data_IF_781613252639
#
_entry.id   IF_781613252639
#
_cell.length_a   1.000
_cell.length_b   1.000
_cell.length_c   1.000
_cell.angle_alpha   90.00
_cell.angle_beta   90.00
_cell.angle_gamma   90.00
#
_symmetry.space_group_name_H-M   'P 1'
#
loop_
_entity.id
_entity.type
_entity.pdbx_description
1 polymer ?
#
# COMPACT_ATOMS: atom_id res chain seq x y z
N UNK A 1 -35.54 19.34 13.00
CA UNK A 1 -34.17 19.18 12.63
C UNK A 1 -33.56 21.01 12.81
N UNK A 2 -32.09 20.84 12.68
CA UNK A 2 -31.34 22.00 13.75
C UNK A 2 -31.44 23.47 12.49
N UNK A 3 -32.07 24.25 12.65
CA UNK A 3 -32.31 25.70 11.80
C UNK A 3 -30.69 26.15 11.03
N UNK A 4 -30.88 26.40 10.08
CA UNK A 4 -29.51 26.64 9.37
C UNK A 4 -29.79 27.36 8.81
N UNK A 5 -28.81 28.88 7.96
CA UNK A 5 -28.48 30.03 7.70
C UNK A 5 -27.53 29.43 6.82
N UNK A 6 -27.01 30.65 5.86
CA UNK A 6 -26.10 30.90 4.41
C UNK A 6 -25.34 31.07 5.54
N UNK A 7 -23.90 30.59 5.47
CA UNK A 7 -22.37 30.72 5.69
C UNK A 7 -22.04 32.51 5.63
N UNK A 8 -22.30 32.77 4.07
CA UNK A 8 -21.76 33.63 3.05
C UNK A 8 -20.86 33.50 2.29
N UNK A 9 -20.09 32.04 2.78
CA UNK A 9 -18.50 31.60 2.21
C UNK A 9 -19.41 30.40 0.90
N UNK A 10 -19.24 30.35 -0.43
CA UNK A 10 -19.88 29.88 -1.39
C UNK A 10 -19.20 27.95 -1.19
N UNK A 11 -18.01 27.97 -0.95
CA UNK A 11 -17.71 26.62 -1.12
C UNK A 11 -18.11 25.98 0.40
N UNK A 12 -18.29 26.40 1.58
CA UNK A 12 -18.66 25.77 3.42
C UNK A 12 -20.43 26.06 2.74
N UNK A 13 -21.22 26.78 2.10
CA UNK A 13 -22.89 26.44 2.10
C UNK A 13 -23.53 27.02 3.40
N UNK A 14 -24.48 26.10 3.49
CA UNK A 14 -25.08 26.31 5.10
C UNK A 14 -24.67 25.99 6.33
N UNK A 15 -24.79 26.56 7.28
CA UNK A 15 -24.08 26.34 8.84
C UNK A 15 -25.41 26.27 9.60
N UNK A 16 -25.64 25.95 10.98
CA UNK A 16 -26.14 26.43 12.21
C UNK A 16 -26.21 27.86 12.45
N UNK A 17 -27.86 28.41 12.61
CA UNK A 17 -28.21 29.96 12.81
C UNK A 17 -27.04 29.94 13.88
N UNK A 18 -26.59 29.24 14.61
CA UNK A 18 -25.68 29.19 16.14
C UNK A 18 -24.38 29.56 15.85
N UNK A 19 -23.36 29.41 14.80
CA UNK A 19 -22.35 29.39 14.35
C UNK A 19 -21.94 30.65 13.83
N UNK A 20 -20.64 30.76 14.14
CA UNK A 20 -19.92 32.49 13.56
C UNK A 20 -18.90 31.68 12.50
N UNK A 21 -19.40 32.75 11.41
CA UNK A 21 -17.70 32.63 10.65
C UNK A 21 -16.64 33.70 10.54
N UNK A 22 -15.24 33.50 11.00
CA UNK A 22 -14.33 33.94 10.48
C UNK A 22 -13.08 34.01 10.00
N UNK A 23 -12.24 34.07 10.45
CA UNK A 23 -10.74 33.47 9.65
C UNK A 23 -9.82 33.41 10.44
N UNK A 24 -9.26 32.07 10.11
CA UNK A 24 -7.65 31.58 10.65
C UNK A 24 -7.00 32.69 11.46
N UNK A 25 -6.34 33.79 10.83
CA UNK A 25 -5.90 34.79 11.41
C UNK A 25 -6.59 35.66 12.49
N UNK A 26 -7.79 35.56 12.72
CA UNK A 26 -8.38 35.74 14.32
C UNK A 26 -8.00 34.88 15.43
N UNK A 27 -8.01 33.77 15.14
CA UNK A 27 -7.27 32.83 16.13
C UNK A 27 -6.03 31.86 15.88
N UNK A 28 -5.33 32.01 15.11
CA UNK A 28 -4.38 31.97 14.57
C UNK A 28 -3.16 33.14 14.76
N UNK A 29 -1.66 32.28 15.03
CA UNK A 29 -0.53 33.51 14.74
C UNK A 29 0.59 32.64 14.28
N UNK A 30 0.97 32.74 13.09
CA UNK A 30 2.28 32.44 12.39
C UNK A 30 3.51 32.73 13.23
N UNK A 31 4.26 31.71 13.70
CA UNK A 31 5.24 31.74 14.53
C UNK A 31 6.68 30.62 14.14
N UNK A 32 8.02 31.65 13.85
CA UNK A 32 8.85 31.17 13.23
C UNK A 32 10.35 31.12 14.07
N UNK A 33 10.02 30.39 15.45
CA UNK A 33 11.06 30.52 16.14
C UNK A 33 12.03 29.11 16.29
N UNK A 34 13.43 29.56 16.44
CA UNK A 34 14.72 28.60 15.71
C UNK A 34 14.89 28.30 16.69
N UNK A 35 16.57 27.28 16.83
CA UNK A 35 18.05 27.46 17.50
C UNK A 35 17.26 26.31 18.05
N UNK A 36 16.74 25.57 18.35
CA UNK A 36 16.53 24.36 19.40
C UNK A 36 17.30 22.95 18.77
N UNK A 37 18.44 22.61 18.74
CA UNK A 37 19.26 21.60 17.82
C UNK A 37 19.28 20.55 18.66
N UNK A 38 18.74 20.57 19.70
CA UNK A 38 18.89 19.44 20.59
C UNK A 38 16.59 18.73 21.02
N UNK A 39 16.59 19.71 20.55
CA UNK A 39 14.78 19.14 20.68
C UNK A 39 14.47 18.16 19.74
N UNK A 40 13.23 17.21 20.22
CA UNK A 40 13.40 15.59 19.09
C UNK A 40 12.69 16.38 17.66
N UNK A 41 13.11 15.62 17.05
CA UNK A 41 12.61 15.97 15.31
C UNK A 41 11.00 15.43 15.67
N UNK A 42 10.34 16.54 15.02
CA UNK A 42 8.75 15.72 14.76
C UNK A 42 8.09 15.89 13.41
N UNK A 43 7.77 14.78 12.73
CA UNK A 43 7.14 14.39 11.65
C UNK A 43 5.73 14.95 11.22
N UNK A 44 5.43 15.30 10.52
CA UNK A 44 3.73 15.62 9.90
C UNK A 44 3.19 14.02 9.23
N UNK A 45 2.60 13.73 9.42
CA UNK A 45 1.71 12.36 8.75
C UNK A 45 0.08 12.88 8.53
N UNK A 46 -0.30 12.52 7.25
CA UNK A 46 -2.08 13.02 7.14
C UNK A 46 -2.90 11.70 7.81
N UNK A 47 -2.46 10.60 8.15
CA UNK A 47 -3.19 10.14 9.20
C UNK A 47 -3.39 10.36 10.64
N UNK A 48 -1.89 10.18 10.75
CA UNK A 48 -1.52 10.26 12.41
C UNK A 48 -1.18 11.94 12.72
N UNK A 49 -0.76 12.84 12.17
CA UNK A 49 -0.65 14.01 12.23
C UNK A 49 0.67 14.28 12.66
N UNK A 50 0.93 15.11 14.14
CA UNK A 50 2.34 15.70 14.67
C UNK A 50 2.59 14.22 15.56
N UNK A 51 3.85 13.63 14.69
CA UNK A 51 4.49 12.73 15.73
C UNK A 51 5.90 12.81 15.40
N UNK A 52 6.58 11.76 16.85
CA UNK A 52 8.31 12.23 16.70
C UNK A 52 8.70 11.47 15.34
N UNK A 53 9.77 11.40 14.80
CA UNK A 53 9.87 11.42 13.63
C UNK A 53 10.39 9.75 13.43
N UNK A 54 11.09 9.27 14.76
CA UNK A 54 11.32 7.50 14.81
C UNK A 54 10.68 7.16 15.26
N UNK A 55 9.06 7.44 15.51
CA UNK A 55 7.97 6.51 16.08
C UNK A 55 7.32 5.79 14.66
N UNK A 56 7.93 5.77 13.60
CA UNK A 56 8.04 4.86 12.08
C UNK A 56 8.79 4.47 11.38
N UNK A 57 9.13 3.40 10.93
CA UNK A 57 10.42 2.79 10.18
C UNK A 57 10.27 3.15 8.54
N UNK A 58 8.97 3.62 8.52
CA UNK A 58 8.87 3.78 6.97
C UNK A 58 8.64 5.41 6.43
N UNK A 59 9.56 5.82 7.53
CA UNK A 59 9.84 7.46 6.85
C UNK A 59 11.61 7.58 6.81
N UNK A 60 11.62 7.70 5.04
CA UNK A 60 12.58 7.64 4.32
C UNK A 60 12.94 9.18 4.22
N UNK A 61 12.99 9.94 4.92
CA UNK A 61 13.24 11.69 4.72
C UNK A 61 14.42 12.00 5.58
N UNK A 62 15.22 12.12 4.76
CA UNK A 62 16.62 12.24 5.80
C UNK A 62 16.66 13.43 6.73
N UNK A 63 17.18 13.67 7.79
CA UNK A 63 16.57 14.63 8.83
C UNK A 63 18.21 15.41 8.13
N UNK A 64 18.47 16.77 7.72
CA UNK A 64 19.56 17.05 8.06
C UNK A 64 20.23 17.16 9.10
N UNK A 65 21.66 16.93 9.16
CA UNK A 65 22.29 17.11 9.98
C UNK A 65 22.41 18.64 10.85
N UNK A 66 22.24 19.44 10.06
CA UNK A 66 21.92 20.89 10.86
C UNK A 66 20.21 21.18 10.80
N UNK A 67 20.49 21.09 12.16
CA UNK A 67 18.74 21.36 12.66
C UNK A 67 18.34 22.54 13.27
N UNK A 68 19.50 23.36 13.37
CA UNK A 68 19.70 24.86 13.66
C UNK A 68 18.25 25.88 13.07
N UNK A 69 18.01 25.61 11.80
CA UNK A 69 17.14 26.23 11.26
C UNK A 69 15.64 25.76 10.96
N UNK A 70 15.50 24.54 12.06
CA UNK A 70 14.04 24.17 12.10
C UNK A 70 13.62 24.87 12.99
N UNK A 71 11.93 24.84 13.06
CA UNK A 71 11.22 25.62 13.64
C UNK A 71 10.72 24.81 15.00
N UNK A 72 10.32 25.92 15.94
CA UNK A 72 10.30 24.60 17.05
C UNK A 72 8.43 24.77 17.07
N UNK A 73 8.17 23.90 17.77
CA UNK A 73 6.65 23.18 17.54
C UNK A 73 6.43 22.93 19.41
N UNK A 74 5.70 24.01 20.24
CA UNK A 74 5.03 23.75 21.57
C UNK A 74 3.63 22.62 21.31
N UNK A 75 3.70 21.78 22.50
CA UNK A 75 2.40 21.51 22.71
C UNK A 75 1.34 22.43 22.25
N UNK A 76 0.41 21.85 21.38
CA UNK A 76 -1.20 22.34 20.64
C UNK A 76 -0.48 23.63 19.94
N UNK A 77 0.62 23.58 19.30
CA UNK A 77 0.60 24.29 18.13
C UNK A 77 -0.05 23.52 16.99
N UNK A 78 -0.67 24.51 16.37
CA UNK A 78 -0.66 24.00 14.39
C UNK A 78 0.53 24.05 13.64
N UNK A 79 0.81 22.39 13.41
CA UNK A 79 1.96 22.55 12.32
C UNK A 79 1.27 22.08 10.93
N UNK A 80 1.98 22.98 9.98
CA UNK A 80 1.12 22.73 8.34
C UNK A 80 2.14 22.49 7.39
N UNK A 81 2.17 21.35 6.85
CA UNK A 81 3.16 20.99 5.17
C UNK A 81 2.56 21.95 4.42
N UNK A 82 3.09 22.43 4.26
CA UNK A 82 2.71 24.03 2.90
C UNK A 82 2.76 23.24 1.78
N UNK A 83 3.40 22.45 1.63
CA UNK A 83 3.40 21.63 0.37
C UNK A 83 2.49 20.19 -0.08
N UNK A 84 1.52 19.86 1.43
CA UNK A 84 0.63 18.31 1.45
C UNK A 84 -0.47 19.08 2.07
N UNK A 85 -0.49 20.53 2.24
CA UNK A 85 -1.81 21.28 2.92
C UNK A 85 -2.95 20.39 2.70
N UNK A 86 -3.26 20.72 0.89
CA UNK A 86 -3.85 20.15 0.20
C UNK A 86 -4.51 18.75 -0.18
N UNK A 87 -3.87 17.93 0.42
CA UNK A 87 -3.95 16.62 0.82
C UNK A 87 -4.12 16.38 2.41
N UNK A 88 -4.36 17.52 3.57
CA UNK A 88 -4.60 17.54 4.48
C UNK A 88 -3.66 17.33 5.77
N UNK A 89 -2.23 17.87 5.27
CA UNK A 89 -1.08 17.46 5.80
C UNK A 89 -0.62 18.50 6.67
N UNK A 90 -1.70 19.03 8.33
CA UNK A 90 -2.03 19.50 9.03
C UNK A 90 -2.57 19.05 10.16
N UNK A 91 -2.08 19.41 11.57
CA UNK A 91 -2.46 18.78 12.70
C UNK A 91 -1.96 19.55 14.07
N UNK A 92 -3.04 19.97 15.45
CA UNK A 92 -2.32 20.26 16.38
C UNK A 92 -1.23 19.16 16.69
N UNK A 93 -0.33 19.87 17.06
CA UNK A 93 0.79 18.80 18.11
C UNK A 93 0.66 18.51 19.06
N UNK A 94 0.49 17.19 19.78
CA UNK A 94 0.55 16.58 21.38
C UNK A 94 2.32 16.43 21.37
N UNK A 95 2.42 17.21 20.78
CA UNK A 95 4.36 16.51 21.16
C UNK A 95 5.01 18.47 21.18
N UNK A 96 6.13 18.42 21.95
CA UNK A 96 6.85 19.21 21.60
C UNK A 96 7.94 19.31 20.97
N UNK A 97 8.64 19.94 20.13
CA UNK A 97 9.82 19.69 19.50
C UNK A 97 10.04 20.61 18.29
N UNK A 98 10.90 20.13 17.11
CA UNK A 98 11.06 20.71 15.76
C UNK A 98 10.24 20.30 14.86
N UNK A 99 9.79 20.64 13.51
CA UNK A 99 9.92 20.60 12.04
C UNK A 99 10.41 20.92 10.97
N UNK A 100 10.76 20.27 9.87
CA UNK A 100 11.24 21.20 8.54
C UNK A 100 11.00 22.77 8.65
N UNK A 101 11.76 23.17 7.86
CA UNK A 101 11.77 24.99 7.62
C UNK A 101 10.54 25.21 6.79
N UNK A 102 10.18 24.09 6.27
CA UNK A 102 9.14 24.05 4.69
C UNK A 102 7.69 23.80 5.47
N UNK A 103 7.66 24.10 6.76
CA UNK A 103 6.31 23.72 7.41
C UNK A 103 5.83 25.42 7.96
N UNK A 104 4.54 25.12 8.24
CA UNK A 104 4.39 26.53 9.06
C UNK A 104 3.83 26.16 10.39
N UNK A 105 4.32 26.82 11.52
CA UNK A 105 4.05 26.48 12.95
C UNK A 105 3.02 27.69 13.67
N UNK A 106 1.87 27.59 13.73
CA UNK A 106 0.93 28.53 13.69
C UNK A 106 0.58 28.27 16.07
N UNK A 107 0.90 29.76 16.61
CA UNK A 107 0.30 29.12 18.27
C UNK A 107 -1.63 29.66 17.67
N UNK A 108 -2.00 29.18 18.71
CA UNK A 108 -3.59 29.73 19.45
C UNK A 108 -3.11 31.29 19.86
N UNK A 109 -4.02 32.20 19.22
CA UNK A 109 -4.13 33.78 19.96
C UNK A 109 -5.21 33.66 21.42
N UNK A 110 -6.03 32.68 21.64
CA UNK A 110 -6.65 32.66 22.95
C UNK A 110 -7.16 31.53 23.30
N UNK A 111 -7.89 31.18 24.32
CA UNK A 111 -8.78 29.88 24.56
C UNK A 111 -9.79 29.71 24.04
N UNK A 112 -10.52 30.92 22.97
CA UNK A 112 -11.68 30.74 22.84
C UNK A 112 -12.26 29.98 21.45
N UNK A 113 -11.08 28.99 20.87
CA UNK A 113 -11.90 27.97 20.34
C UNK A 113 -10.84 26.65 20.20
N UNK A 114 -11.87 25.84 20.50
CA UNK A 114 -10.93 24.68 21.14
C UNK A 114 -10.35 24.24 19.93
N UNK A 115 -8.68 23.66 20.41
CA UNK A 115 -7.70 23.01 19.73
C UNK A 115 -8.26 21.59 18.97
N UNK A 116 -8.90 21.19 19.29
CA UNK A 116 -9.27 19.59 18.87
C UNK A 116 -10.43 19.66 17.64
N UNK A 117 -11.05 20.68 18.40
CA UNK A 117 -12.61 21.10 16.86
C UNK A 117 -11.69 21.64 15.77
N UNK A 118 -10.86 22.49 15.96
CA UNK A 118 -10.15 23.17 14.50
C UNK A 118 -9.15 21.71 14.17
N UNK A 119 -8.72 20.90 15.10
CA UNK A 119 -7.76 20.02 14.67
C UNK A 119 -8.56 18.97 13.52
N UNK A 120 -9.71 18.86 13.43
CA UNK A 120 -10.76 17.86 13.02
C UNK A 120 -11.59 18.97 11.79
N UNK A 121 -11.60 20.19 11.97
CA UNK A 121 -12.29 21.19 11.04
C UNK A 121 -11.24 21.06 9.91
N UNK A 122 -9.96 21.76 10.12
CA UNK A 122 -8.68 22.05 9.37
C UNK A 122 -8.59 20.97 8.34
N UNK A 123 -8.68 19.65 9.02
CA UNK A 123 -8.56 17.95 8.41
C UNK A 123 -9.21 17.56 7.54
N UNK A 124 -10.50 18.38 7.02
CA UNK A 124 -11.69 17.79 6.46
C UNK A 124 -11.75 17.95 5.23
N UNK A 125 -12.51 17.58 4.55
CA UNK A 125 -12.05 17.07 3.16
C UNK A 125 -12.61 18.37 2.40
N UNK A 126 -13.27 19.14 3.25
CA UNK A 126 -13.99 20.68 2.44
C UNK A 126 -13.09 21.52 2.40
N UNK A 127 -12.45 21.81 3.53
CA UNK A 127 -10.94 22.40 3.79
C UNK A 127 -9.54 21.83 2.88
N UNK A 128 -9.83 20.39 3.11
CA UNK A 128 -8.44 20.30 2.00
C UNK A 128 -9.03 20.32 0.40
N UNK A 129 -10.16 20.57 -0.05
CA UNK A 129 -10.18 20.91 -1.06
C UNK A 129 -9.85 22.34 -1.65
N UNK A 130 -10.33 23.01 -0.38
CA UNK A 130 -10.14 24.42 -0.18
C UNK A 130 -8.77 24.65 -0.38
N UNK A 131 -8.16 23.78 0.08
CA UNK A 131 -6.43 24.32 0.32
C UNK A 131 -5.57 24.18 -1.15
N UNK A 132 -6.55 23.03 -1.64
CA UNK A 132 -5.94 23.03 -2.94
C UNK A 132 -6.26 24.23 -4.04
N UNK A 133 -7.70 24.88 -4.00
CA UNK A 133 -7.38 25.81 -4.79
C UNK A 133 -6.59 26.78 -4.24
N UNK A 134 -6.09 26.80 -3.22
CA UNK A 134 -5.19 27.95 -2.82
C UNK A 134 -4.20 27.78 -3.05
N UNK A 135 -3.37 26.32 -3.67
CA UNK A 135 -2.20 25.82 -3.26
C UNK A 135 -2.12 26.53 -5.00
N UNK A 136 -0.76 26.84 -4.97
CA UNK A 136 0.12 27.40 -6.12
C UNK A 136 1.32 26.59 -6.62
N UNK A 137 2.17 26.28 -8.09
CA UNK A 137 3.11 25.46 -8.18
C UNK A 137 3.03 25.30 -9.66
N UNK A 138 4.64 25.37 -10.51
CA UNK A 138 4.71 25.26 -12.30
C UNK A 138 4.32 23.58 -12.43
N UNK A 139 4.30 22.57 -11.03
CA UNK A 139 4.36 21.11 -11.04
C UNK A 139 3.04 20.77 -11.32
N UNK A 140 2.11 19.45 -11.30
CA UNK A 140 1.01 18.87 -11.05
C UNK A 140 1.88 18.27 -9.72
N UNK A 141 0.97 18.10 -8.39
CA UNK A 141 1.66 17.75 -7.06
C UNK A 141 3.00 18.59 -6.27
N UNK A 142 2.99 19.29 -6.90
CA UNK A 142 4.62 20.32 -5.93
C UNK A 142 3.63 21.58 -5.94
N UNK A 143 2.47 21.69 -5.44
CA UNK A 143 1.91 22.87 -5.02
C UNK A 143 1.68 23.31 -3.65
N UNK A 144 2.49 24.79 -3.28
CA UNK A 144 2.73 25.04 -2.28
C UNK A 144 1.01 26.19 -1.48
N UNK A 145 1.01 25.63 -0.38
CA UNK A 145 -0.18 26.62 0.14
C UNK A 145 0.59 28.17 1.02
N UNK A 146 0.23 29.17 0.57
CA UNK A 146 1.00 30.32 1.42
C UNK A 146 0.23 30.64 2.48
N UNK A 147 0.94 30.87 3.44
CA UNK A 147 0.73 31.74 5.28
C UNK A 147 -0.55 32.44 4.85
N UNK A 148 -0.31 33.62 3.68
CA UNK A 148 -1.50 34.66 3.94
C UNK A 148 -3.08 33.72 3.56
N UNK A 149 -3.06 33.30 2.46
CA UNK A 149 -3.99 32.24 1.77
C UNK A 149 -4.40 31.75 3.08
N UNK A 150 -3.86 31.05 3.81
CA UNK A 150 -4.10 29.92 4.89
C UNK A 150 -4.86 30.84 5.86
N UNK A 151 -3.97 31.67 5.94
CA UNK A 151 -4.38 32.58 7.77
C UNK A 151 -5.65 33.83 7.03
N UNK A 152 -5.96 33.85 5.71
CA UNK A 152 -7.30 34.56 5.17
C UNK A 152 -8.37 33.54 4.72
N UNK A 153 -8.46 32.22 5.43
CA UNK A 153 -8.81 31.00 5.02
C UNK A 153 -10.49 31.33 6.16
N UNK A 154 -11.92 31.22 5.49
CA UNK A 154 -12.95 31.64 6.36
C UNK A 154 -12.44 30.15 7.69
N UNK A 155 -12.97 30.76 8.63
CA UNK A 155 -13.10 29.47 9.65
C UNK A 155 -14.15 29.12 10.54
N UNK A 156 -15.03 28.54 10.53
CA UNK A 156 -16.64 27.71 11.51
C UNK A 156 -16.27 28.15 12.73
N UNK A 157 -16.90 28.63 13.21
CA UNK A 157 -16.59 28.34 15.40
C UNK A 157 -17.83 28.27 15.24
N UNK A 158 -18.61 27.19 16.32
CA UNK A 158 -19.53 26.71 17.16
C UNK A 158 -19.58 27.33 18.30
N UNK A 159 -20.75 27.27 18.66
CA UNK A 159 -20.65 28.05 20.22
C UNK A 159 -19.75 27.07 21.43
N UNK A 160 -19.19 27.81 22.15
CA UNK A 160 -17.65 26.58 22.87
C UNK A 160 -18.00 25.41 23.58
N UNK A 161 -18.91 25.10 24.20
CA UNK A 161 -19.63 24.11 24.38
C UNK A 161 -19.81 22.97 23.29
N UNK A 162 -20.13 23.29 22.10
CA UNK A 162 -20.84 22.50 20.82
C UNK A 162 -19.43 22.25 20.01
N UNK A 163 -18.60 22.84 20.22
CA UNK A 163 -17.11 22.45 20.03
C UNK A 163 -16.21 21.32 20.48
N UNK A 164 -16.75 21.70 22.12
CA UNK A 164 -15.84 20.22 22.78
C UNK A 164 -16.64 19.32 22.88
N UNK A 165 -18.43 19.41 22.34
CA UNK A 165 -18.85 18.03 22.14
C UNK A 165 -18.53 17.39 21.01
N UNK A 166 -17.92 18.40 19.61
CA UNK A 166 -17.73 17.65 18.45
C UNK A 166 -16.97 16.88 18.48
N UNK A 167 -15.92 17.43 19.56
CA UNK A 167 -14.59 17.07 19.46
C UNK A 167 -14.11 15.88 19.75
N UNK A 168 -14.93 15.90 21.02
CA UNK A 168 -14.69 14.03 21.74
C UNK A 168 -16.07 13.38 21.51
N UNK A 169 -16.82 13.78 20.80
CA UNK A 169 -17.55 13.02 19.61
C UNK A 169 -17.04 12.16 18.68
N UNK A 170 -16.04 13.37 17.31
CA UNK A 170 -15.29 12.80 17.11
C UNK A 170 -14.20 11.79 17.35
N UNK A 171 -13.53 11.96 18.05
CA UNK A 171 -12.37 11.01 18.97
C UNK A 171 -13.16 10.09 19.40
N UNK A 172 -14.01 9.75 20.04
CA UNK A 172 -14.48 7.99 20.43
C UNK A 172 -14.69 7.61 19.17
N UNK A 173 -15.49 8.14 18.13
CA UNK A 173 -15.90 7.70 16.60
C UNK A 173 -14.90 7.61 15.99
N UNK A 174 -13.86 7.85 15.49
CA UNK A 174 -13.01 7.91 15.24
C UNK A 174 -11.79 6.59 15.51
N UNK A 175 -11.75 6.80 17.07
CA UNK A 175 -10.88 5.52 17.75
C UNK A 175 -11.92 4.36 17.34
N UNK A 176 -13.50 3.96 17.48
CA UNK A 176 -13.99 2.85 17.17
C UNK A 176 -13.77 2.19 15.82
N UNK A 177 -14.03 3.76 14.53
CA UNK A 177 -13.55 3.15 12.98
C UNK A 177 -12.56 2.61 13.09
N UNK A 178 -10.90 3.44 13.76
CA UNK A 178 -9.75 2.70 13.78
C UNK A 178 -9.91 1.88 14.41
N UNK A 179 -10.34 1.21 15.31
CA UNK A 179 -9.98 -0.63 15.77
C UNK A 179 -10.38 -0.93 15.19
N UNK A 180 -12.22 -0.76 14.36
CA UNK A 180 -12.60 -1.77 13.72
C UNK A 180 -11.79 -2.07 11.71
N UNK A 181 -10.82 -0.75 11.48
CA UNK A 181 -10.03 -1.23 10.67
C UNK A 181 -9.07 -2.14 11.08
N UNK A 182 -8.58 -1.76 12.21
CA UNK A 182 -7.18 -2.31 12.40
C UNK A 182 -7.65 -4.19 12.46
N UNK A 183 -8.95 -4.20 13.24
CA UNK A 183 -9.73 -5.72 13.21
C UNK A 183 -9.76 -6.05 11.95
N UNK A 184 -10.16 -5.58 11.29
CA UNK A 184 -10.46 -6.11 9.48
C UNK A 184 -9.20 -6.28 9.02
N UNK A 185 -8.27 -5.70 9.41
CA UNK A 185 -6.71 -5.43 8.62
C UNK A 185 -6.05 -6.83 9.31
N UNK A 186 -6.16 -7.05 10.45
CA UNK A 186 -5.73 -8.65 10.93
C UNK A 186 -6.61 -9.15 10.38
N UNK A 187 -7.77 -9.77 10.09
CA UNK A 187 -8.28 -10.81 9.70
C UNK A 187 -7.86 -10.78 8.23
N UNK A 188 -7.32 -9.84 7.35
CA UNK A 188 -7.13 -10.29 5.54
C UNK A 188 -5.49 -10.89 5.91
N UNK A 189 -4.04 -10.54 7.19
CA UNK A 189 -3.37 -11.24 7.19
C UNK A 189 -3.66 -12.55 7.47
N UNK A 190 -4.88 -13.09 8.71
CA UNK A 190 -5.03 -14.35 8.86
C UNK A 190 -5.14 -15.14 7.50
N UNK A 191 -6.25 -14.57 6.82
CA UNK A 191 -6.06 -15.16 5.58
C UNK A 191 -5.38 -15.28 4.71
N UNK A 192 -4.98 -14.57 4.35
CA UNK A 192 -3.13 -14.77 3.55
C UNK A 192 -2.35 -16.15 4.11
N UNK A 193 -2.18 -15.80 5.39
CA UNK A 193 -1.14 -17.30 6.08
C UNK A 193 -2.13 -18.16 6.30
N UNK A 194 -3.52 -18.49 6.34
CA UNK A 194 -4.26 -19.62 5.88
C UNK A 194 -4.18 -19.75 4.17
N UNK A 195 -4.52 -18.90 3.11
CA UNK A 195 -3.89 -19.52 2.27
C UNK A 195 -2.76 -20.29 1.84
N UNK A 196 -1.60 -19.76 2.35
CA UNK A 196 -0.52 -20.23 1.95
C UNK A 196 0.01 -21.19 2.74
N UNK A 197 -0.67 -21.46 4.22
CA UNK A 197 -0.45 -22.80 4.62
C UNK A 197 -1.65 -24.19 4.37
N UNK A 198 -2.27 -23.70 3.64
CA UNK A 198 -3.45 -24.46 3.24
C UNK A 198 -2.56 -24.82 1.67
N UNK A 199 -2.13 -24.36 0.49
CA UNK A 199 -1.38 -24.07 -0.39
C UNK A 199 -0.22 -25.33 -0.15
N UNK A 200 0.17 -24.95 0.84
CA UNK A 200 1.81 -25.68 1.79
C UNK A 200 1.17 -27.32 1.91
N UNK A 201 0.51 -27.10 2.74
CA UNK A 201 -0.34 -28.50 3.28
C UNK A 201 -0.64 -29.59 1.88
N UNK A 202 -1.18 -29.31 0.50
CA UNK A 202 -1.96 -29.55 -0.16
C UNK A 202 -0.72 -29.89 -1.66
N UNK A 203 0.74 -28.99 -1.13
CA UNK A 203 1.64 -29.17 -2.39
C UNK A 203 2.10 -30.40 -1.57
N UNK A 204 2.32 -30.63 -0.12
CA UNK A 204 3.36 -31.21 0.50
C UNK A 204 2.18 -32.86 0.83
N UNK A 205 1.40 -32.84 0.99
CA UNK A 205 0.52 -34.21 1.53
C UNK A 205 0.05 -34.03 0.43
N UNK A 206 -0.93 -33.32 -0.06
CA UNK A 206 -2.34 -33.84 -0.64
C UNK A 206 -3.52 -33.34 -0.08
N UNK A 207 -4.20 -33.83 -0.64
CA UNK A 207 -5.96 -33.64 -0.11
C UNK A 207 -6.46 -34.49 1.24
N UNK A 208 -5.66 -36.12 0.94
CA UNK A 208 -6.09 -37.35 2.05
C UNK A 208 -5.29 -36.89 3.22
N UNK A 209 -5.86 -35.89 4.37
CA UNK A 209 -4.85 -36.29 5.92
C UNK A 209 -4.26 -37.11 6.43
N UNK A 210 -4.43 -38.44 5.84
CA UNK A 210 -4.20 -39.83 6.57
C UNK A 210 -3.27 -40.28 5.56
N UNK A 211 -2.58 -39.49 4.34
CA UNK A 211 -1.93 -40.45 3.25
C UNK A 211 -0.43 -40.62 4.16
N UNK A 212 0.28 -41.73 4.46
CA UNK A 212 1.57 -42.28 4.15
C UNK A 212 2.03 -41.41 4.25
N UNK A 213 3.67 -40.87 5.16
CA UNK A 213 4.18 -39.68 5.23
C UNK A 213 5.48 -40.36 4.32
N UNK A 214 6.73 -39.94 4.13
CA UNK A 214 8.16 -40.32 4.44
C UNK A 214 8.80 -39.12 4.69
N UNK A 215 9.92 -39.30 4.54
CA UNK A 215 11.09 -38.48 4.59
C UNK A 215 11.14 -37.79 3.23
N UNK A 216 11.46 -36.83 2.76
CA UNK A 216 12.10 -36.09 1.40
C UNK A 216 13.41 -36.51 1.28
N UNK A 217 14.47 -36.35 2.11
CA UNK A 217 15.33 -36.37 1.79
C UNK A 217 16.17 -34.91 1.86
N UNK A 218 15.21 -34.27 1.85
CA UNK A 218 15.69 -32.58 1.67
C UNK A 218 15.45 -31.97 3.28
N UNK A 219 16.31 -31.69 3.92
CA UNK A 219 16.06 -31.32 5.27
C UNK A 219 15.22 -29.79 5.50
N UNK A 220 15.18 -28.88 4.39
CA UNK A 220 14.15 -27.50 4.64
C UNK A 220 12.68 -28.18 4.27
N UNK A 221 12.81 -29.08 3.60
CA UNK A 221 11.21 -29.59 2.71
C UNK A 221 10.88 -30.50 4.13
N UNK A 222 11.12 -31.30 4.47
CA UNK A 222 11.11 -32.30 5.92
C UNK A 222 10.32 -33.05 5.19
N UNK A 223 9.23 -33.92 5.90
CA UNK A 223 8.06 -35.09 5.51
C UNK A 223 6.86 -34.31 4.22
N UNK A 224 6.85 -35.58 3.52
CA UNK A 224 6.43 -35.31 2.20
C UNK A 224 5.08 -36.73 2.04
N UNK A 225 3.91 -36.69 1.22
CA UNK A 225 3.26 -37.79 1.48
C UNK A 225 4.33 -39.18 0.81
N UNK A 226 3.64 -40.57 0.55
CA UNK A 226 4.77 -41.22 -0.15
C UNK A 226 4.73 -41.35 -1.66
N UNK A 227 3.62 -40.86 -2.06
CA UNK A 227 3.39 -40.29 -3.73
C UNK A 227 4.48 -39.67 -3.91
N UNK A 228 4.87 -39.31 -3.74
CA UNK A 228 5.97 -37.75 -4.17
C UNK A 228 7.25 -37.75 -4.35
N UNK A 229 7.59 -37.97 -5.53
CA UNK A 229 9.24 -37.93 -5.18
C UNK A 229 9.79 -36.14 -5.37
N UNK A 230 10.86 -36.23 -5.00
CA UNK A 230 11.82 -34.72 -5.15
C UNK A 230 12.62 -34.55 -6.20
N UNK A 231 12.10 -33.65 -7.21
CA UNK A 231 13.13 -33.40 -8.37
C UNK A 231 13.69 -31.87 -8.09
N UNK A 232 14.84 -31.50 -8.83
CA UNK A 232 14.87 -30.51 -9.31
C UNK A 232 14.18 -29.38 -10.24
N UNK A 233 13.96 -27.89 -10.43
CA UNK A 233 13.15 -28.02 -11.48
C UNK A 233 13.67 -28.26 -12.86
N UNK A 234 15.09 -27.95 -12.87
CA UNK A 234 15.68 -28.18 -13.96
C UNK A 234 15.21 -29.66 -14.65
N UNK A 235 14.61 -30.64 -14.13
CA UNK A 235 14.45 -31.55 -15.09
C UNK A 235 12.98 -32.09 -15.27
N UNK A 236 12.26 -31.01 -14.90
CA UNK A 236 10.84 -31.04 -14.85
C UNK A 236 10.63 -29.90 -16.12
N UNK A 237 11.37 -29.60 -16.94
CA UNK A 237 11.42 -28.78 -17.74
C UNK A 237 11.41 -29.10 -19.30
N UNK A 238 11.28 -28.33 -20.14
CA UNK A 238 11.30 -28.47 -21.61
C UNK A 238 12.59 -28.47 -22.05
N UNK A 239 12.85 -27.13 -21.46
CA UNK A 239 13.95 -26.03 -22.34
C UNK A 239 14.83 -26.03 -20.88
N UNK A 240 16.07 -25.28 -20.67
CA UNK A 240 16.91 -24.49 -19.62
C UNK A 240 15.99 -23.74 -19.45
N UNK A 241 16.40 -22.78 -18.22
CA UNK A 241 15.58 -21.58 -17.54
C UNK A 241 16.07 -20.21 -18.59
N UNK A 242 15.33 -19.82 -19.11
CA UNK A 242 15.72 -18.45 -19.94
C UNK A 242 15.43 -17.19 -19.43
N UNK A 243 16.49 -16.16 -19.55
CA UNK A 243 16.38 -14.84 -18.89
C UNK A 243 15.92 -14.43 -20.56
N UNK A 244 14.82 -13.07 -20.16
CA UNK A 244 13.88 -12.55 -20.93
C UNK A 244 14.96 -11.29 -21.81
N UNK A 245 14.59 -10.28 -22.45
CA UNK A 245 15.25 -9.35 -23.46
C UNK A 245 16.16 -8.07 -22.31
N UNK A 246 17.05 -7.67 -22.18
CA UNK A 246 18.06 -6.91 -22.00
C UNK A 246 17.40 -5.23 -22.40
N UNK A 247 16.64 -5.19 -22.83
CA UNK A 247 16.26 -3.92 -23.63
C UNK A 247 15.78 -2.21 -23.01
N UNK A 248 15.60 -1.74 -23.33
CA UNK A 248 14.40 -0.39 -23.14
C UNK A 248 13.15 -1.32 -23.89
N UNK A 249 12.03 -0.67 -23.14
CA UNK A 249 10.67 -0.78 -24.01
C UNK A 249 10.84 0.48 -24.36
N UNK A 250 9.41 0.00 -25.53
CA UNK A 250 9.36 1.77 -26.22
C UNK A 250 8.00 1.44 -26.25
N UNK A 251 6.96 2.65 -27.03
CA UNK A 251 5.51 2.86 -27.08
C UNK A 251 4.99 1.68 -28.07
N UNK A 252 3.71 1.53 -28.52
CA UNK A 252 3.49 0.92 -29.27
C UNK A 252 3.03 0.93 -30.75
N UNK A 253 3.74 0.03 -31.56
CA UNK A 253 3.45 0.14 -32.80
C UNK A 253 2.82 -1.18 -33.63
N UNK A 254 2.69 -0.58 -34.86
CA UNK A 254 1.72 -2.11 -35.72
C UNK A 254 2.89 -3.13 -35.67
N UNK A 255 4.30 -3.42 -35.38
CA UNK A 255 5.12 -3.91 -35.74
C UNK A 255 5.86 -4.43 -34.34
N UNK A 256 5.06 -4.03 -33.13
CA UNK A 256 5.90 -4.36 -32.46
C UNK A 256 4.77 -5.80 -31.29
N UNK A 257 5.37 -6.18 -30.21
CA UNK A 257 4.92 -7.37 -29.49
C UNK A 257 4.91 -6.52 -27.38
N UNK A 258 3.85 -6.89 -26.82
CA UNK A 258 3.49 -6.46 -25.49
C UNK A 258 5.14 -6.47 -24.69
N UNK A 259 6.18 -6.05 -23.94
CA UNK A 259 7.20 -6.42 -23.14
C UNK A 259 6.79 -6.75 -21.87
N UNK A 260 6.57 -7.86 -21.06
CA UNK A 260 5.92 -7.70 -19.60
C UNK A 260 7.44 -7.44 -19.31
N UNK A 261 7.41 -6.76 -17.83
CA UNK A 261 8.22 -6.30 -17.09
C UNK A 261 7.86 -7.05 -15.76
N UNK A 262 8.35 -7.04 -14.15
CA UNK A 262 7.95 -7.65 -13.24
C UNK A 262 7.18 -6.27 -12.73
N UNK A 263 7.16 -4.85 -13.14
CA UNK A 263 6.02 -3.92 -12.63
C UNK A 263 4.70 -4.36 -13.33
N UNK A 264 4.37 -4.63 -14.38
CA UNK A 264 3.47 -5.16 -14.97
C UNK A 264 2.61 -6.72 -14.20
N UNK A 265 3.11 -6.96 -13.89
CA UNK A 265 2.43 -8.14 -12.79
C UNK A 265 1.96 -7.52 -11.61
N UNK A 266 0.70 -8.36 -11.07
CA UNK A 266 -0.17 -7.43 -9.81
C UNK A 266 0.08 -8.39 -9.01
N UNK A 267 -0.23 -7.99 -7.91
CA UNK A 267 0.16 -8.95 -6.35
C UNK A 267 -1.20 -10.00 -7.05
N UNK A 268 -1.87 -10.06 -7.23
CA UNK A 268 -2.84 -11.12 -7.85
C UNK A 268 -2.59 -12.35 -8.90
N UNK A 269 -1.61 -11.55 -9.46
CA UNK A 269 -1.06 -12.73 -10.10
C UNK A 269 -1.94 -12.23 -11.61
N UNK A 270 -2.52 -10.87 -12.08
CA UNK A 270 -2.90 -10.48 -13.21
C UNK A 270 -1.94 -9.51 -14.14
N UNK A 271 -1.97 -9.06 -14.97
CA UNK A 271 -0.87 -8.58 -16.07
C UNK A 271 -1.98 -6.94 -15.90
N UNK A 272 -1.18 -6.18 -15.28
CA UNK A 272 -2.02 -4.48 -15.99
C UNK A 272 -1.97 -4.37 -17.51
N UNK A 273 -3.06 -3.83 -17.35
CA UNK A 273 -3.47 -3.52 -19.07
C UNK A 273 -3.69 -1.86 -18.84
N UNK A 274 -2.10 -1.12 -19.16
CA UNK A 274 -2.47 0.84 -18.81
C UNK A 274 -1.61 1.38 -19.79
N UNK A 275 -1.85 2.38 -20.33
CA UNK A 275 -1.21 3.16 -20.72
C UNK A 275 0.37 3.26 -20.84
N UNK A 276 0.99 2.73 -19.36
CA UNK A 276 2.66 2.33 -19.37
C UNK A 276 2.88 1.05 -19.91
N UNK A 277 2.14 0.11 -20.18
CA UNK A 277 2.53 -0.65 -21.66
C UNK A 277 3.79 -0.34 -21.79
N UNK A 278 4.75 -1.39 -21.86
CA UNK A 278 5.61 -1.16 -22.84
C UNK A 278 5.56 -2.24 -23.89
N UNK A 279 6.78 -2.10 -25.16
CA UNK A 279 6.53 -3.00 -25.89
C UNK A 279 8.03 -3.12 -26.40
N UNK A 280 8.44 -4.13 -27.41
CA UNK A 280 9.40 -4.93 -28.26
C UNK A 280 9.38 -4.71 -29.27
N UNK A 281 10.10 -4.46 -30.80
CA UNK A 281 9.94 -4.29 -31.99
C UNK A 281 9.77 -6.16 -32.03
N UNK A 282 9.09 -6.89 -33.01
CA UNK A 282 8.86 -8.45 -33.38
C UNK A 282 10.45 -8.27 -33.27
N UNK A 283 11.28 -7.94 -34.03
CA UNK A 283 12.76 -8.68 -34.36
C UNK A 283 13.43 -8.47 -33.04
N UNK A 284 13.46 -7.92 -32.21
CA UNK A 284 13.89 -7.69 -31.19
C UNK A 284 13.08 -9.22 -29.87
N UNK A 285 11.74 -9.26 -30.17
CA UNK A 285 11.04 -9.99 -29.09
C UNK A 285 10.99 -11.52 -29.59
N UNK A 286 11.17 -11.50 -30.81
CA UNK A 286 11.45 -13.42 -31.60
C UNK A 286 11.89 -14.37 -30.89
N UNK A 287 12.99 -13.57 -29.77
CA UNK A 287 14.03 -14.96 -29.02
C UNK A 287 13.30 -14.69 -27.66
N UNK A 288 12.56 -14.08 -27.34
CA UNK A 288 11.54 -13.94 -26.11
C UNK A 288 10.38 -14.13 -25.73
N UNK A 289 9.33 -14.72 -26.89
CA UNK A 289 8.35 -14.86 -27.15
C UNK A 289 8.02 -15.79 -25.91
N UNK A 290 6.68 -15.63 -25.64
CA UNK A 290 5.81 -16.31 -24.36
C UNK A 290 4.83 -17.42 -25.11
N UNK A 291 5.14 -18.54 -24.70
CA UNK A 291 3.86 -19.67 -25.20
C UNK A 291 2.89 -19.67 -24.03
N UNK A 292 1.94 -20.35 -23.97
CA UNK A 292 0.69 -20.72 -23.17
C UNK A 292 1.28 -21.49 -22.22
N UNK A 293 1.05 -21.26 -20.87
CA UNK A 293 1.62 -22.23 -19.55
C UNK A 293 2.69 -22.24 -19.69
N UNK A 294 3.91 -20.57 -20.16
CA UNK A 294 5.37 -20.34 -19.52
C UNK A 294 4.86 -19.94 -18.36
N UNK A 295 6.08 -19.94 -17.07
CA UNK A 295 5.91 -19.74 -15.81
C UNK A 295 6.89 -18.66 -15.94
N UNK A 296 6.98 -17.22 -14.99
CA UNK A 296 8.24 -15.93 -15.09
C UNK A 296 8.25 -15.97 -14.14
N UNK A 297 9.72 -16.46 -13.42
CA UNK A 297 10.36 -16.17 -12.18
C UNK A 297 10.95 -15.15 -12.18
N UNK A 298 10.32 -14.11 -11.09
CA UNK A 298 11.12 -13.06 -10.53
C UNK A 298 12.14 -12.96 -9.83
N UNK A 299 13.44 -12.77 -10.80
CA UNK A 299 14.94 -12.84 -10.07
C UNK A 299 15.71 -11.33 -9.16
N UNK A 300 14.73 -10.06 -9.06
CA UNK A 300 15.51 -9.29 -8.54
C UNK A 300 14.23 -8.16 -7.96
N UNK A 301 14.89 -7.01 -7.22
CA UNK A 301 13.99 -6.34 -6.64
C UNK A 301 12.92 -6.59 -5.44
N UNK A 302 12.25 -5.56 -5.55
CA UNK A 302 10.98 -5.42 -4.17
C UNK A 302 9.81 -7.25 -4.71
N UNK A 303 9.70 -7.89 -5.77
CA UNK A 303 9.24 -8.57 -6.22
C UNK A 303 9.93 -10.09 -6.19
N UNK A 304 11.17 -10.31 -5.92
CA UNK A 304 11.99 -11.14 -6.02
C UNK A 304 11.57 -12.34 -5.58
N UNK A 305 11.34 -13.45 -6.43
CA UNK A 305 10.88 -14.84 -6.09
C UNK A 305 9.73 -14.81 -6.54
N UNK A 306 8.84 -13.77 -6.92
CA UNK A 306 7.16 -13.80 -7.37
C UNK A 306 7.36 -14.43 -8.61
N UNK A 307 6.10 -15.40 -8.89
CA UNK A 307 5.81 -16.60 -10.00
C UNK A 307 4.74 -15.74 -10.97
N UNK A 308 4.59 -15.61 -12.45
CA UNK A 308 3.81 -15.20 -12.97
C UNK A 308 3.14 -16.31 -14.04
N UNK A 309 2.13 -16.85 -14.20
CA UNK A 309 1.70 -18.03 -15.25
C UNK A 309 1.12 -16.89 -16.70
N UNK A 310 1.75 -17.15 -17.26
CA UNK A 310 1.05 -16.54 -19.13
C UNK A 310 0.47 -17.26 -19.65
N UNK A 311 -0.62 -16.75 -20.08
CA UNK A 311 -1.84 -17.45 -21.01
C UNK A 311 -1.50 -16.51 -22.27
N UNK A 312 -1.89 -17.37 -23.37
CA UNK A 312 -1.76 -16.74 -24.62
C UNK A 312 -3.04 -15.67 -25.14
N UNK A 313 -4.35 -15.68 -23.82
CA UNK A 313 -5.51 -14.53 -23.60
C UNK A 313 -4.91 -13.18 -23.59
N UNK A 314 -3.36 -13.41 -22.98
CA UNK A 314 -2.40 -11.81 -23.05
C UNK A 314 -2.58 -11.06 -24.40
N UNK A 315 -2.52 -11.94 -25.33
CA UNK A 315 -2.03 -11.70 -26.69
C UNK A 315 -0.57 -11.70 -26.64
N UNK A 316 -0.10 -11.51 -27.67
CA UNK A 316 1.59 -11.67 -28.23
C UNK A 316 2.38 -11.22 -27.19
N UNK A 317 3.12 -11.89 -26.65
CA UNK A 317 3.98 -10.91 -25.53
C UNK A 317 5.65 -11.59 -25.16
N UNK A 318 6.33 -10.37 -25.15
CA UNK A 318 7.85 -11.06 -24.66
C UNK A 318 8.16 -10.54 -23.30
N UNK A 319 9.20 -11.25 -22.60
CA UNK A 319 9.55 -10.94 -20.95
C UNK A 319 11.07 -10.14 -21.01
N UNK A 320 10.90 -9.37 -20.15
CA UNK A 320 11.92 -8.19 -19.64
C UNK A 320 13.50 -9.25 -18.80
N UNK A 321 14.39 -8.66 -18.89
CA UNK A 321 15.52 -9.76 -17.98
C UNK A 321 15.56 -9.77 -17.01
N UNK A 322 14.81 -9.17 -15.99
CA UNK A 322 14.46 -9.26 -14.72
C UNK A 322 13.60 -10.45 -14.13
N UNK A 323 13.09 -11.28 -15.32
CA UNK A 323 12.58 -12.15 -15.36
C UNK A 323 12.85 -13.34 -16.05
N UNK A 324 12.42 -14.95 -15.37
CA UNK A 324 12.96 -16.12 -15.84
C UNK A 324 11.98 -16.64 -16.39
N UNK A 325 12.29 -17.44 -17.58
CA UNK A 325 10.99 -18.11 -17.98
C UNK A 325 10.93 -19.48 -17.58
N UNK A 326 10.18 -20.48 -17.24
CA UNK A 326 10.40 -22.08 -17.13
C UNK A 326 9.09 -22.59 -17.99
N UNK A 327 9.93 -23.30 -19.00
CA UNK A 327 8.88 -23.64 -19.59
C UNK A 327 8.94 -25.14 -19.35
N UNK A 328 7.51 -25.42 -18.71
CA UNK A 328 7.25 -26.58 -18.02
C UNK A 328 6.75 -27.97 -18.93
N UNK A 329 7.33 -29.08 -18.65
CA UNK A 329 7.05 -30.63 -18.99
C UNK A 329 5.86 -31.31 -18.55
N UNK A 330 4.96 -30.41 -19.57
CA UNK A 330 3.30 -31.03 -18.96
C UNK A 330 3.54 -32.44 -18.80
N UNK A 331 4.07 -33.13 -18.85
CA UNK A 331 4.01 -34.92 -18.55
C UNK A 331 4.47 -35.27 -17.40
N UNK A 332 5.37 -34.33 -17.02
CA UNK A 332 6.04 -34.24 -15.40
C UNK A 332 5.44 -33.05 -14.54
N UNK A 333 5.51 -31.94 -14.91
CA UNK A 333 4.89 -30.59 -14.19
C UNK A 333 3.91 -29.59 -14.58
N UNK A 334 2.56 -29.78 -14.52
CA UNK A 334 1.90 -28.37 -13.98
C UNK A 334 2.67 -27.14 -14.32
N UNK A 335 2.23 -26.36 -15.09
CA UNK A 335 2.50 -25.19 -14.83
C UNK A 335 2.10 -24.23 -13.50
N UNK A 336 0.66 -24.67 -13.30
CA UNK A 336 -0.20 -23.82 -12.48
C UNK A 336 0.24 -24.59 -10.80
N UNK A 337 0.77 -25.97 -11.17
CA UNK A 337 1.02 -26.22 -10.19
C UNK A 337 2.10 -25.82 -9.09
N UNK A 338 3.75 -25.83 -10.44
CA UNK A 338 4.50 -24.64 -10.02
C UNK A 338 4.68 -23.43 -9.33
N UNK A 339 3.29 -22.58 -9.86
CA UNK A 339 2.75 -21.55 -9.25
C UNK A 339 2.13 -21.38 -8.12
N UNK A 340 1.76 -22.68 -7.82
CA UNK A 340 1.06 -22.64 -6.79
C UNK A 340 2.13 -23.32 -5.63
N UNK A 341 2.93 -23.92 -6.06
CA UNK A 341 4.67 -24.37 -5.12
C UNK A 341 5.50 -23.32 -4.74
N UNK A 342 5.85 -22.33 -5.37
CA UNK A 342 6.13 -20.76 -5.56
C UNK A 342 5.71 -20.19 -4.22
N UNK A 343 3.99 -20.28 -4.24
CA UNK A 343 3.38 -19.69 -2.88
C UNK A 343 3.33 -20.19 -1.59
N UNK A 344 3.96 -21.24 -1.71
CA UNK A 344 4.20 -22.18 -0.40
C UNK A 344 4.77 -21.38 0.38
N UNK A 345 4.96 -21.90 1.83
CA UNK A 345 6.06 -21.76 2.87
C UNK A 345 6.83 -22.45 2.43
N UNK A 346 7.11 -23.66 2.14
CA UNK A 346 8.53 -24.51 1.59
C UNK A 346 9.63 -23.19 0.58
N UNK A 347 8.86 -22.93 -0.31
CA UNK A 347 9.52 -22.04 -1.20
C UNK A 347 9.99 -20.54 -0.57
N UNK A 348 8.53 -20.29 0.35
CA UNK A 348 9.54 -19.01 1.23
C UNK A 348 10.98 -19.84 2.07
N UNK A 349 10.93 -20.64 2.84
CA UNK A 349 12.48 -20.86 2.84
C UNK A 349 13.28 -21.51 2.63
N UNK A 350 13.48 -21.82 1.12
CA UNK A 350 14.27 -22.08 0.09
C UNK A 350 14.68 -20.23 -0.08
N UNK A 351 13.81 -19.63 -0.11
CA UNK A 351 14.15 -18.13 -0.57
C UNK A 351 15.01 -17.36 0.59
N UNK A 352 14.79 -17.48 1.68
CA UNK A 352 15.46 -17.04 2.93
C UNK A 352 17.04 -17.64 3.38
N UNK A 353 17.07 -19.54 2.39
CA UNK A 353 18.41 -20.38 2.46
C UNK A 353 19.12 -19.12 1.41
N UNK A 354 18.57 -18.65 0.58
CA UNK A 354 19.73 -18.29 -0.89
C UNK A 354 19.97 -16.79 -0.64
N UNK A 355 18.95 -15.95 0.32
CA UNK A 355 19.43 -14.85 0.86
C UNK A 355 20.35 -14.48 1.74
N UNK A 356 19.93 -15.13 2.85
CA UNK A 356 21.63 -15.04 3.69
C UNK A 356 22.70 -15.52 3.32
N UNK A 357 22.86 -16.22 2.45
CA UNK A 357 23.98 -16.24 1.39
C UNK A 357 24.47 -14.94 0.45
N UNK A 358 23.60 -13.87 0.48
CA UNK A 358 23.70 -13.46 -0.74
C UNK A 358 23.67 -11.79 -0.33
N UNK A 359 24.95 -11.02 -0.83
CA UNK A 359 24.98 -9.50 -0.02
C UNK A 359 23.77 -9.02 -0.71
N UNK A 360 22.93 -8.99 -2.14
CA UNK A 360 22.17 -8.37 -2.94
C UNK A 360 21.01 -9.63 -2.89
N UNK A 361 19.87 -9.22 -2.56
CA UNK A 361 18.44 -10.17 -2.66
C UNK A 361 18.37 -10.20 -4.31
N UNK A 362 18.90 -11.36 -5.10
CA UNK A 362 19.21 -12.17 -6.76
C UNK A 362 18.92 -13.35 -6.45
N UNK A 363 17.84 -13.80 -7.22
CA UNK A 363 17.85 -15.60 -7.50
C UNK A 363 17.95 -15.86 -9.07
N UNK A 364 19.13 -16.12 -9.59
CA UNK A 364 19.57 -16.06 -10.82
C UNK A 364 18.80 -17.81 -11.49
N UNK A 365 18.99 -17.70 -12.53
CA UNK A 365 18.63 -18.93 -13.16
C UNK A 365 18.83 -20.45 -12.75
N UNK A 366 20.09 -20.24 -12.40
CA UNK A 366 20.98 -21.68 -11.71
C UNK A 366 20.71 -21.84 -10.62
N UNK A 367 19.74 -21.31 -9.84
CA UNK A 367 19.86 -21.21 -8.09
C UNK A 367 17.94 -21.55 -8.41
N UNK A 368 17.50 -21.29 -9.39
CA UNK A 368 16.44 -21.79 -9.87
C UNK A 368 16.40 -23.53 -10.43
N UNK A 369 17.14 -23.56 -11.42
CA UNK A 369 17.56 -24.55 -11.52
C UNK A 369 17.68 -25.82 -10.75
N UNK A 370 17.68 -25.37 -9.37
CA UNK A 370 18.31 -26.66 -8.39
C UNK A 370 17.31 -26.45 -7.49
N UNK A 371 16.21 -25.88 -7.63
CA UNK A 371 15.20 -25.53 -6.86
C UNK A 371 14.73 -27.13 -6.79
N UNK A 372 14.45 -27.51 -5.76
CA UNK A 372 13.84 -28.90 -5.26
C UNK A 372 12.56 -28.78 -4.91
N UNK A 373 11.47 -29.86 -5.88
CA UNK A 373 10.22 -29.67 -5.66
C UNK A 373 9.89 -31.22 -5.48
N UNK A 374 8.54 -31.10 -4.43
CA UNK A 374 8.04 -32.35 -4.23
C UNK A 374 6.72 -32.77 -5.06
N UNK A 375 7.22 -33.49 -6.23
CA UNK A 375 6.50 -33.80 -7.33
C UNK A 375 5.38 -34.88 -6.86
N UNK A 376 3.99 -34.57 -6.98
CA UNK A 376 2.92 -35.96 -7.22
C UNK A 376 2.77 -36.69 -8.51
N UNK A 377 2.32 -36.97 -8.80
CA UNK A 377 1.73 -37.64 -10.67
C UNK A 377 1.25 -36.41 -10.91
N UNK A 378 1.36 -36.79 -12.69
CA UNK A 378 0.66 -35.66 -13.16
C UNK A 378 -0.99 -35.71 -13.30
N UNK A 379 -1.86 -36.47 -12.72
CA UNK A 379 -3.36 -36.75 -12.32
C UNK A 379 -3.34 -36.53 -11.50
N UNK A 380 -2.83 -36.90 -9.76
CA UNK A 380 -3.00 -35.99 -8.82
C UNK A 380 -2.78 -34.56 -8.58
N UNK A 381 -1.68 -34.05 -9.71
CA UNK A 381 -1.13 -32.34 -9.83
C UNK A 381 -2.52 -31.48 -10.03
N UNK A 382 -3.28 -32.46 -11.28
CA UNK A 382 -4.50 -31.76 -11.54
C UNK A 382 -5.41 -31.53 -10.97
N UNK A 383 -5.55 -32.59 -10.00
CA UNK A 383 -6.59 -32.65 -9.32
C UNK A 383 -7.02 -31.91 -8.12
N UNK A 384 -5.55 -31.68 -7.61
CA UNK A 384 -4.72 -30.61 -6.68
C UNK A 384 -5.14 -29.25 -7.06
N UNK A 385 -4.28 -28.92 -8.21
CA UNK A 385 -4.51 -27.68 -8.99
C UNK A 385 -6.16 -26.97 -8.87
N UNK A 386 -6.78 -28.34 -9.65
CA UNK A 386 -8.22 -27.78 -9.29
C UNK A 386 -8.67 -27.41 -8.00
N UNK A 387 -8.20 -28.08 -6.92
CA UNK A 387 -9.02 -27.81 -5.84
C UNK A 387 -8.00 -27.04 -4.95
N UNK A 388 -7.17 -26.87 -5.18
CA UNK A 388 -6.08 -25.13 -5.04
C UNK A 388 -7.13 -23.98 -5.82
N UNK A 389 -7.53 -23.98 -6.84
CA UNK A 389 -8.02 -22.48 -7.77
C UNK A 389 -9.22 -22.40 -7.13
N UNK A 390 -10.09 -23.78 -6.67
CA UNK A 390 -11.54 -23.35 -5.87
C UNK A 390 -11.63 -22.81 -4.66
N UNK A 391 -10.25 -23.45 -3.76
CA UNK A 391 -10.92 -22.50 -2.33
C UNK A 391 -9.53 -21.33 -2.39
N UNK A 392 -8.33 -21.38 -2.94
CA UNK A 392 -7.66 -20.12 -3.06
C UNK A 392 -8.66 -18.85 -3.97
N UNK A 393 -9.36 -19.24 -4.48
CA UNK A 393 -10.27 -18.10 -5.48
C UNK A 393 -11.25 -17.77 -4.11
N UNK A 394 -11.86 -18.74 -3.36
CA UNK A 394 -12.59 -18.31 -2.37
C UNK A 394 -11.69 -17.25 -1.48
N UNK A 395 -10.97 -18.11 -0.56
CA UNK A 395 -10.07 -16.77 0.03
C UNK A 395 -9.95 -15.48 -0.73
N UNK A 396 -9.25 -15.67 -1.66
CA UNK A 396 -8.95 -14.36 -2.74
C UNK A 396 -10.14 -13.19 -2.57
N UNK A 397 -11.42 -13.53 -2.77
CA UNK A 397 -13.08 -13.07 -2.70
C UNK A 397 -13.44 -12.73 -1.37
N UNK A 398 -12.73 -13.41 -0.09
CA UNK A 398 -12.89 -13.12 0.89
C UNK A 398 -11.97 -11.54 1.28
N UNK A 399 -10.85 -11.66 1.12
CA UNK A 399 -9.75 -10.60 0.87
C UNK A 399 -10.11 -9.31 0.39
N UNK A 400 -10.54 -9.69 -0.78
CA UNK A 400 -11.25 -8.45 -1.28
C UNK A 400 -12.19 -7.80 -0.95
N UNK A 401 -13.43 -8.93 -0.63
CA UNK A 401 -14.88 -7.91 0.39
C UNK A 401 -14.45 -7.33 1.74
N UNK A 402 -13.21 -8.04 2.25
CA UNK A 402 -12.57 -7.07 3.51
C UNK A 402 -12.19 -5.56 3.16
N UNK A 403 -11.08 -5.96 2.20
CA UNK A 403 -10.21 -4.54 1.75
C UNK A 403 -11.15 -3.73 1.14
N UNK A 404 -12.55 -3.62 0.77
CA UNK A 404 -13.68 -2.89 0.30
C UNK A 404 -14.46 -2.16 1.79
N UNK A 405 -14.69 -3.04 2.55
CA UNK A 405 -14.78 -3.08 3.83
C UNK A 405 -14.01 -1.73 4.69
N UNK A 406 -12.87 -2.24 4.30
CA UNK A 406 -11.70 -0.99 4.97
C UNK A 406 -11.62 0.53 4.13
N UNK A 407 -12.10 0.54 2.86
CA UNK A 407 -12.26 1.73 2.41
C UNK A 407 -13.47 2.27 2.54
N UNK A 408 -14.70 1.37 2.56
CA UNK A 408 -16.19 2.32 3.20
C UNK A 408 -15.62 2.61 4.48
N UNK A 409 -14.78 2.09 5.19
CA UNK A 409 -14.80 2.57 6.78
C UNK A 409 -14.18 4.30 6.34
N UNK A 410 -12.74 3.86 6.37
CA UNK A 410 -12.16 5.27 5.63
C UNK A 410 -13.36 6.12 5.26
N UNK A 411 -14.21 5.78 4.12
CA UNK A 411 -15.22 6.90 3.68
C UNK A 411 -16.25 7.40 4.42
N UNK A 412 -16.63 6.74 5.81
CA UNK A 412 -17.82 7.08 6.34
C UNK A 412 -16.91 7.60 7.44
N UNK A 413 -15.72 7.41 7.55
CA UNK A 413 -14.99 8.44 9.01
C UNK A 413 -14.88 9.67 8.26
N UNK A 414 -14.47 9.81 6.98
CA UNK A 414 -14.27 11.17 6.18
C UNK A 414 -15.71 11.87 6.37
N UNK A 415 -17.15 11.26 6.03
CA UNK A 415 -18.14 11.57 6.17
C UNK A 415 -18.69 11.90 7.15
N UNK A 416 -18.51 11.13 8.38
CA UNK A 416 -18.69 11.77 9.73
C UNK A 416 -18.11 13.05 10.00
N UNK A 417 -16.40 13.37 9.81
CA UNK A 417 -15.77 14.43 10.50
C UNK A 417 -16.83 15.53 9.73
N UNK A 418 -16.58 15.45 8.29
CA UNK A 418 -17.51 16.43 7.81
C UNK A 418 -19.06 16.61 8.17
N UNK A 419 -19.69 15.89 8.28
CA UNK A 419 -21.03 16.31 8.85
C UNK A 419 -20.86 17.29 10.25
N UNK A 420 -20.36 16.24 11.13
CA UNK A 420 -19.88 17.12 12.38
C UNK A 420 -19.35 18.58 12.07
N UNK A 421 -18.29 18.76 11.63
CA UNK A 421 -17.62 19.92 11.40
C UNK A 421 -17.84 21.31 10.58
N UNK A 422 -19.27 20.71 10.23
CA UNK A 422 -19.99 21.55 9.44
C UNK A 422 -21.08 22.22 9.54
N UNK A 423 -21.80 21.03 11.21
CA UNK A 423 -23.17 21.38 11.65
C UNK A 423 -23.85 20.51 10.94
N UNK A 424 -23.74 19.56 9.74
CA UNK A 424 -24.53 19.15 9.85
C UNK A 424 -25.43 17.95 10.02
N UNK A 425 -24.72 17.75 11.14
CA UNK A 425 -24.90 16.59 11.85
C UNK A 425 -24.97 17.18 13.52
N UNK A 426 -25.91 17.07 14.38
CA UNK A 426 -25.64 17.68 15.91
C UNK A 426 -25.31 16.30 16.55
N UNK A 427 -24.57 16.95 17.49
CA UNK A 427 -23.85 16.01 18.63
C UNK A 427 -25.01 15.98 19.89
N UNK A 428 -25.93 14.68 19.75
CA UNK A 428 -26.69 14.14 20.09
C UNK A 428 -26.31 13.77 21.93
#
# INVERSE_FOLDING_TARGET
MRKMKDSGVAWIGKIPETWEVTINKTVLKNISERNHPDAEVLSLYRDLGVVPKNSRDDNHNVTSENTVQYKFVEKGSLVINKMKAWQGSLAVSNYEGIVSPAYYVCKFRDNQISKDYVHYLLRSSIYAQQFERLSTGMRVGQWDLSIDDFLATPLLVPPEKEQAAIAVCLDKKSMQIDALIANVQEQIERLKAYKQSLITEVVTKGLDPNVPMKDSGVEWIGEIANTRSVYRLKYLLNTPLQYGANESGGKYTNNSVRYIRITDICADGSLKNDENNQYLSEKVASDYVLNDGDVLLARSGGTVGKSFLYHAEYGASAFAGYLIKADCSRDKLLPEFLVYYTQSFLYDIWKNIIFVQATIQNIGANKYSNLEIPIPPVDEQRTLVKELKVRCSKIDSLIHIKQQKIEKLEQYKHSLIYEYVTGKKEVS
#
